data_IF_990562059007
#
_entry.id   IF_990562059007
#
_cell.length_a   1.000
_cell.length_b   1.000
_cell.length_c   1.000
_cell.angle_alpha   90.00
_cell.angle_beta   90.00
_cell.angle_gamma   90.00
#
_symmetry.space_group_name_H-M   'P 1'
#
loop_
_entity.id
_entity.type
_entity.pdbx_description
1 polymer ?
#
# COMPACT_ATOMS: atom_id res chain seq x y z
N UNK A 1 -2.07 9.95 14.57
CA UNK A 1 -1.29 8.66 13.85
C UNK A 1 -2.69 8.33 12.80
N UNK A 2 -2.86 7.02 13.58
CA UNK A 2 -3.94 6.18 12.69
C UNK A 2 -5.60 7.53 12.56
N UNK A 3 -5.56 8.15 13.61
CA UNK A 3 -6.86 9.11 12.95
C UNK A 3 -6.92 10.32 12.45
N UNK A 4 -5.37 10.45 11.73
CA UNK A 4 -4.67 11.42 11.13
C UNK A 4 -4.94 11.42 9.93
N UNK A 5 -4.76 10.17 9.26
CA UNK A 5 -4.45 9.19 8.34
C UNK A 5 -6.19 9.06 7.56
N UNK A 6 -6.83 8.70 8.48
CA UNK A 6 -8.49 8.75 8.13
C UNK A 6 -8.77 9.85 8.08
N UNK A 7 -8.81 10.80 8.57
CA UNK A 7 -9.11 11.80 8.31
C UNK A 7 -8.73 12.48 7.24
N UNK A 8 -7.86 12.63 7.34
CA UNK A 8 -6.90 13.17 5.37
C UNK A 8 -7.45 12.44 4.49
N UNK A 9 -7.54 11.02 4.60
CA UNK A 9 -8.53 10.71 3.51
C UNK A 9 -10.12 10.44 3.57
N UNK A 10 -10.27 10.88 4.25
CA UNK A 10 -12.67 11.00 4.29
C UNK A 10 -12.77 12.39 3.21
N UNK A 11 -11.34 13.42 3.84
CA UNK A 11 -11.25 14.48 2.48
C UNK A 11 -10.78 14.27 1.35
N UNK A 12 -10.39 13.25 0.98
CA UNK A 12 -10.13 12.70 -0.12
C UNK A 12 -11.35 12.03 -1.13
N UNK A 13 -12.06 11.38 -0.22
CA UNK A 13 -13.12 10.26 -0.84
C UNK A 13 -14.41 11.19 -1.40
N UNK A 14 -14.66 12.58 -1.55
CA UNK A 14 -15.47 12.76 -2.82
C UNK A 14 -14.71 12.92 -3.99
N UNK A 15 -13.78 13.13 -3.79
CA UNK A 15 -12.64 13.10 -5.07
C UNK A 15 -12.82 11.53 -5.81
N UNK A 16 -12.45 10.41 -4.93
CA UNK A 16 -12.30 9.17 -5.29
C UNK A 16 -13.48 8.77 -5.98
N UNK A 17 -14.52 9.25 -5.32
CA UNK A 17 -15.97 8.30 -5.71
C UNK A 17 -16.08 9.36 -7.07
N UNK A 18 -15.64 10.78 -7.77
CA UNK A 18 -16.18 11.14 -9.02
C UNK A 18 -15.34 10.44 -9.61
N UNK A 19 -14.01 9.61 -9.68
CA UNK A 19 -13.34 9.22 -10.65
C UNK A 19 -13.28 7.76 -10.73
N UNK A 20 -14.44 7.42 -9.42
CA UNK A 20 -14.57 5.62 -10.01
C UNK A 20 -15.22 4.98 -11.11
N UNK A 21 -15.89 6.14 -11.48
CA UNK A 21 -16.55 5.30 -13.25
C UNK A 21 -15.40 5.58 -14.17
N UNK A 22 -14.17 6.83 -13.95
CA UNK A 22 -13.17 6.32 -15.32
C UNK A 22 -11.75 5.23 -14.87
N UNK A 23 -12.17 4.76 -13.45
CA UNK A 23 -11.11 3.78 -13.01
C UNK A 23 -11.75 2.46 -13.53
N UNK A 24 -12.62 2.45 -13.32
CA UNK A 24 -13.72 0.74 -14.19
C UNK A 24 -13.71 1.05 -15.51
N UNK A 25 -13.52 2.26 -17.03
CA UNK A 25 -13.74 2.34 -17.27
C UNK A 25 -12.04 1.82 -17.83
N UNK A 26 -11.46 2.09 -17.49
CA UNK A 26 -9.50 2.09 -17.92
C UNK A 26 -9.16 1.01 -17.33
N UNK A 27 -9.71 0.65 -16.41
CA UNK A 27 -8.94 -0.72 -15.46
C UNK A 27 -7.67 -0.59 -14.95
N UNK A 28 -7.58 0.72 -14.42
CA UNK A 28 -6.32 1.33 -13.83
C UNK A 28 -6.91 2.34 -12.77
N UNK A 29 -5.90 2.91 -11.70
CA UNK A 29 -6.33 3.34 -10.72
C UNK A 29 -5.18 4.83 -10.98
N UNK A 30 -6.19 6.16 -10.97
CA UNK A 30 -5.48 6.96 -11.71
C UNK A 30 -4.15 7.52 -10.51
N UNK A 31 -2.59 8.26 -11.28
CA UNK A 31 -1.80 8.38 -10.51
C UNK A 31 -2.03 9.61 -9.89
N UNK A 32 -2.68 10.67 -9.64
CA UNK A 32 -3.63 11.63 -9.53
C UNK A 32 -4.05 10.49 -7.61
N UNK A 33 -4.67 9.57 -7.63
CA UNK A 33 -5.34 9.30 -6.87
C UNK A 33 -4.44 8.49 -6.02
N UNK A 34 -3.61 7.59 -6.63
CA UNK A 34 -2.00 7.31 -5.57
C UNK A 34 -1.41 8.27 -4.98
N UNK A 35 -1.05 9.57 -5.70
CA UNK A 35 -0.09 10.59 -5.16
C UNK A 35 -1.25 11.01 -3.49
N UNK A 36 -2.56 11.04 -3.64
CA UNK A 36 -3.18 11.38 -3.13
C UNK A 36 -3.28 10.92 -1.49
N UNK A 37 -3.27 9.08 -2.04
CA UNK A 37 -3.25 8.56 -0.87
C UNK A 37 -1.86 8.58 -0.66
N UNK A 38 -0.58 8.50 -0.89
CA UNK A 38 0.53 8.43 -1.10
C UNK A 38 0.82 10.02 0.49
N UNK A 39 0.27 10.99 -0.14
CA UNK A 39 0.85 11.89 0.57
C UNK A 39 -0.45 12.01 2.32
N UNK A 40 -1.30 11.45 2.12
CA UNK A 40 -2.24 11.19 3.34
C UNK A 40 -1.45 10.21 3.97
N UNK A 41 -0.32 9.17 3.79
CA UNK A 41 0.02 8.63 4.74
C UNK A 41 -0.40 7.13 4.71
N UNK A 42 -1.40 6.73 3.68
CA UNK A 42 -2.00 5.17 3.71
C UNK A 42 -0.72 4.22 3.44
N UNK A 43 0.06 4.32 2.54
CA UNK A 43 0.98 3.23 2.61
C UNK A 43 2.07 3.43 2.96
N UNK A 44 2.30 4.00 4.14
CA UNK A 44 3.28 4.01 5.19
C UNK A 44 2.54 3.37 6.70
N UNK A 45 1.36 3.52 6.70
CA UNK A 45 0.86 2.89 8.16
C UNK A 45 1.34 1.74 8.82
N UNK A 46 1.36 0.57 7.99
CA UNK A 46 2.09 -0.53 8.31
C UNK A 46 3.57 -0.76 7.77
N UNK A 47 4.41 0.50 6.84
CA UNK A 47 5.75 0.40 7.04
C UNK A 47 6.42 0.18 8.24
N UNK A 48 7.66 0.16 8.27
CA UNK A 48 8.27 -0.08 9.73
C UNK A 48 9.22 0.99 9.67
N UNK A 49 9.06 1.59 11.26
CA UNK A 49 8.96 2.96 11.58
C UNK A 49 10.95 3.30 11.34
N UNK A 50 11.55 2.03 10.98
CA UNK A 50 12.94 2.62 10.71
C UNK A 50 13.18 3.09 9.21
N UNK A 51 12.14 2.82 8.90
CA UNK A 51 11.90 3.00 6.73
C UNK A 51 10.83 3.95 6.68
N UNK A 52 10.69 4.55 7.53
CA UNK A 52 9.94 6.25 7.69
C UNK A 52 8.58 5.44 8.02
N UNK A 53 7.93 4.32 7.97
CA UNK A 53 6.38 4.13 8.48
C UNK A 53 6.27 4.42 9.78
N UNK A 54 4.81 4.15 10.20
CA UNK A 54 4.13 4.53 11.28
C UNK A 54 4.18 3.41 12.37
N UNK A 55 4.06 2.25 11.50
CA UNK A 55 4.07 0.61 12.40
C UNK A 55 2.77 0.78 13.20
N UNK A 56 1.28 1.28 12.58
CA UNK A 56 0.05 1.38 13.31
C UNK A 56 -0.07 0.36 13.18
N UNK A 57 -1.85 0.04 14.12
CA UNK A 57 -2.44 -0.91 14.31
C UNK A 57 -2.78 -1.65 12.63
N UNK A 58 -3.09 -2.88 12.41
CA UNK A 58 -3.92 -3.27 11.35
C UNK A 58 -5.38 -3.14 11.50
N UNK A 59 -5.75 -2.78 12.55
CA UNK A 59 -7.23 -2.43 12.33
C UNK A 59 -7.50 -1.11 12.06
N UNK A 60 -6.62 -0.43 12.08
CA UNK A 60 -6.57 1.28 12.05
C UNK A 60 -6.82 1.14 10.38
N UNK A 61 -5.76 0.73 9.98
CA UNK A 61 -5.60 0.01 8.40
C UNK A 61 -6.96 -0.20 7.52
N UNK A 62 -7.72 -1.29 8.34
CA UNK A 62 -8.45 -1.93 7.59
C UNK A 62 -9.31 -0.82 7.91
N UNK A 63 -9.74 -0.01 8.48
CA UNK A 63 -11.08 1.60 8.84
C UNK A 63 -10.69 2.28 7.46
N UNK A 64 -9.20 2.21 7.15
CA UNK A 64 -9.00 3.63 6.39
C UNK A 64 -9.18 2.86 4.49
N UNK A 65 -8.86 1.66 4.73
CA UNK A 65 -9.30 0.77 3.11
C UNK A 65 -10.59 0.34 3.33
N UNK A 66 -11.60 0.60 4.50
CA UNK A 66 -13.02 0.50 4.25
C UNK A 66 -13.42 1.67 4.03
N UNK A 67 -13.06 3.13 3.97
CA UNK A 67 -13.41 4.49 3.96
C UNK A 67 -14.02 4.28 2.05
N UNK A 68 -12.13 3.72 1.75
CA UNK A 68 -12.08 4.33 0.68
C UNK A 68 -12.36 3.41 -0.48
N UNK A 69 -12.83 1.71 -0.09
CA UNK A 69 -13.47 0.76 -0.49
C UNK A 69 -15.31 1.03 -0.81
N UNK A 70 -15.39 2.46 0.14
CA UNK A 70 -16.67 3.14 -0.03
C UNK A 70 -17.22 3.60 -1.11
N UNK A 71 -15.91 4.58 -1.33
CA UNK A 71 -16.53 5.76 -2.39
C UNK A 71 -15.87 5.23 -3.62
N UNK A 72 -14.97 4.03 -3.71
CA UNK A 72 -14.65 3.45 -4.96
C UNK A 72 -14.17 1.63 -4.87
N UNK A 73 -14.49 0.72 -5.08
CA UNK A 73 -14.00 -0.62 -4.33
C UNK A 73 -13.19 -0.90 -4.98
N UNK A 74 -12.47 -0.43 -6.35
CA UNK A 74 -11.00 -0.62 -6.96
C UNK A 74 -9.87 0.18 -6.70
N UNK A 75 -10.43 1.19 -6.34
CA UNK A 75 -9.33 1.97 -5.17
C UNK A 75 -8.91 1.57 -4.12
N UNK A 76 -10.10 0.87 -3.49
CA UNK A 76 -9.75 0.30 -2.19
C UNK A 76 -8.90 -1.46 -1.85
N UNK A 77 -9.08 -1.91 -3.17
CA UNK A 77 -8.76 -2.83 -3.23
C UNK A 77 -6.86 -2.62 -3.37
N UNK A 78 -6.98 -2.11 -4.60
CA UNK A 78 -5.16 -1.24 -4.97
C UNK A 78 -4.28 -0.53 -3.74
N UNK A 79 -5.38 0.13 -2.92
CA UNK A 79 -4.73 0.63 -1.47
C UNK A 79 -4.52 -0.54 -0.85
N UNK A 80 -5.37 -1.87 -0.26
CA UNK A 80 -5.45 -2.49 0.59
C UNK A 80 -3.99 -3.49 0.03
N UNK A 81 -3.65 -3.69 -1.34
CA UNK A 81 -2.64 -4.61 -1.82
C UNK A 81 -1.45 -3.62 -1.13
N UNK A 82 -1.13 -3.04 -1.96
CA UNK A 82 -0.18 -1.66 -1.58
C UNK A 82 0.44 -1.78 -0.20
N UNK A 83 -0.60 -1.30 0.64
CA UNK A 83 -0.29 -1.22 2.11
C UNK A 83 0.06 -2.32 2.55
N UNK A 84 -0.46 -3.59 2.42
CA UNK A 84 -0.39 -4.56 3.01
C UNK A 84 1.12 -5.46 3.27
N UNK A 85 1.33 -5.20 1.45
CA UNK A 85 2.76 -5.81 1.04
C UNK A 85 3.87 -4.30 1.83
N UNK A 86 3.85 -3.55 2.14
CA UNK A 86 4.53 -2.89 3.43
C UNK A 86 4.93 -3.69 4.74
N UNK A 87 3.73 -4.15 5.38
CA UNK A 87 3.62 -4.90 5.95
C UNK A 87 4.21 -6.30 5.81
N UNK A 88 4.41 -6.78 4.71
CA UNK A 88 4.63 -7.93 4.89
C UNK A 88 6.30 -8.09 4.18
N UNK A 89 7.03 -6.77 3.83
CA UNK A 89 8.26 -6.82 3.79
C UNK A 89 8.56 -6.53 5.07
N UNK A 90 8.18 -5.75 5.85
CA UNK A 90 8.94 -5.71 7.13
C UNK A 90 8.73 -6.91 8.19
N UNK A 91 8.30 -8.12 7.46
CA UNK A 91 8.70 -9.23 8.61
C UNK A 91 9.86 -10.32 7.64
N UNK A 92 10.73 -9.75 6.85
CA UNK A 92 11.14 -10.24 5.67
C UNK A 92 12.69 -9.49 6.45
N UNK A 93 13.97 -10.41 5.99
CA UNK A 93 15.32 -10.42 6.32
C UNK A 93 15.85 -8.76 6.36
N UNK A 94 16.70 -7.76 7.29
CA UNK A 94 17.08 -6.38 6.95
C UNK A 94 17.28 -6.10 5.49
N UNK A 95 18.20 -6.91 4.98
CA UNK A 95 18.72 -6.59 3.85
C UNK A 95 17.63 -6.74 2.35
N UNK A 96 16.29 -7.54 2.48
CA UNK A 96 15.61 -7.19 1.74
C UNK A 96 14.35 -5.94 2.08
N UNK A 97 14.66 -5.54 3.23
CA UNK A 97 13.67 -4.30 3.68
C UNK A 97 14.83 -3.19 3.19
N UNK A 98 15.91 -2.90 3.37
CA UNK A 98 17.20 -2.21 2.61
C UNK A 98 16.89 -2.45 1.73
N UNK A 99 16.78 -3.28 0.55
CA UNK A 99 16.53 -3.39 -1.19
C UNK A 99 15.12 -2.36 -1.75
N UNK A 100 14.26 -2.63 -0.68
CA UNK A 100 12.93 -1.81 -0.92
C UNK A 100 13.21 -0.38 -0.40
N UNK A 101 13.25 -0.09 0.63
CA UNK A 101 13.38 1.20 0.93
C UNK A 101 14.69 2.13 0.88
N UNK A 102 16.00 1.38 1.02
CA UNK A 102 17.18 1.98 1.28
C UNK A 102 17.41 3.11 0.58
N UNK A 103 16.57 3.60 -0.48
CA UNK A 103 16.78 4.87 -1.23
C UNK A 103 15.73 5.75 -0.61
N UNK A 104 14.68 5.60 -0.39
CA UNK A 104 13.45 6.48 0.36
C UNK A 104 12.53 5.59 0.94
N UNK A 105 11.18 6.37 1.58
CA UNK A 105 10.35 5.41 2.31
C UNK A 105 9.33 5.41 1.38
N UNK A 106 9.48 5.51 0.03
CA UNK A 106 8.11 5.83 -0.81
C UNK A 106 8.08 4.71 -2.15
N UNK A 107 8.89 3.89 -1.93
CA UNK A 107 8.98 2.49 -2.71
C UNK A 107 7.93 1.94 -2.39
N UNK A 108 6.51 1.92 -3.05
CA UNK A 108 5.70 0.61 -2.96
C UNK A 108 5.99 -0.33 -3.87
N UNK A 109 5.43 -1.37 -3.21
CA UNK A 109 5.21 -3.00 -3.16
C UNK A 109 3.83 -3.76 -3.70
N UNK A 110 4.35 -4.47 -4.93
CA UNK A 110 2.77 -5.10 -5.37
C UNK A 110 3.26 -6.47 -5.78
N UNK A 111 2.28 -7.08 -5.81
CA UNK A 111 2.95 -9.02 -5.62
C UNK A 111 1.53 -9.58 -5.71
N UNK A 112 1.41 -10.59 -6.04
CA UNK A 112 0.44 -11.67 -6.44
C UNK A 112 0.63 -13.06 -5.28
N UNK A 113 -0.02 -13.18 -4.70
CA UNK A 113 0.38 -14.26 -3.65
C UNK A 113 -0.14 -15.49 -4.30
N UNK A 114 -0.84 -15.37 -5.72
CA UNK A 114 -1.00 -16.83 -6.69
C UNK A 114 0.63 -17.75 -6.99
N UNK A 115 0.49 -19.03 -6.60
CA UNK A 115 1.90 -19.55 -6.87
C UNK A 115 2.29 -20.21 -7.68
N UNK A 116 2.53 -19.33 -9.23
CA UNK A 116 2.48 -19.17 -10.18
C UNK A 116 3.87 -18.79 -11.35
N UNK A 117 4.04 -17.80 -10.20
CA UNK A 117 5.34 -17.14 -10.54
C UNK A 117 6.64 -18.31 -10.29
N UNK A 118 7.90 -18.61 -10.87
CA UNK A 118 9.22 -18.77 -10.78
C UNK A 118 9.95 -18.16 -10.43
N UNK A 119 10.85 -18.35 -9.45
CA UNK A 119 12.33 -17.97 -9.26
C UNK A 119 13.26 -18.72 -9.33
N UNK A 120 14.84 -18.25 -10.03
CA UNK A 120 15.75 -19.06 -10.39
C UNK A 120 16.46 -19.53 -9.11
N UNK A 121 16.88 -20.70 -8.36
CA UNK A 121 17.67 -20.80 -7.39
C UNK A 121 18.92 -20.28 -7.42
N UNK A 122 19.40 -19.50 -6.68
CA UNK A 122 20.16 -19.05 -6.35
C UNK A 122 21.45 -20.22 -5.79
N UNK A 123 22.54 -20.34 -6.09
CA UNK A 123 23.75 -21.18 -5.72
C UNK A 123 24.14 -20.80 -4.06
N UNK A 124 23.98 -20.08 -3.63
CA UNK A 124 24.20 -19.44 -2.13
C UNK A 124 22.44 -20.11 -1.47
N UNK A 125 22.03 -20.60 -2.13
CA UNK A 125 20.59 -21.07 -1.56
C UNK A 125 20.56 -22.55 -1.35
N UNK A 126 21.95 -22.98 -1.56
CA UNK A 126 21.94 -24.84 -1.51
C UNK A 126 22.72 -25.11 -0.30
N UNK A 127 23.04 -24.03 0.43
CA UNK A 127 23.93 -24.57 2.30
C UNK A 127 23.07 -24.62 3.07
#
# INVERSE_FOLDING_TARGET
MSNEVLDAVRELLPGIAERARSVDEKGSIPAETIRELTAAGVFRMLQPVRYGGAEDDPVAFYEVIRAISGACGSTGWVAAILGVHSWHVGLFADEAQHEVWGAGPDTLVASSYAPIGGSPRSTAATR
#
